data_IF_497623057030
#
_entry.id   IF_497623057030
#
_cell.length_a   1.000
_cell.length_b   1.000
_cell.length_c   1.000
_cell.angle_alpha   90.00
_cell.angle_beta   90.00
_cell.angle_gamma   90.00
#
_symmetry.space_group_name_H-M   'P 1'
#
loop_
_entity.id
_entity.type
_entity.pdbx_description
1 polymer ?
#
# COMPACT_ATOMS: atom_id res chain seq x y z
N UNK A 1 10.39 -7.73 7.35
CA UNK A 1 11.20 -8.55 7.62
C UNK A 1 11.69 -9.32 6.12
N UNK A 2 13.41 -9.47 6.12
CA UNK A 2 13.94 -10.35 5.04
C UNK A 2 12.70 -11.45 4.63
N UNK A 3 12.84 -11.87 3.31
CA UNK A 3 12.16 -13.31 2.75
C UNK A 3 12.06 -14.40 3.20
N UNK A 4 13.80 -14.78 4.00
CA UNK A 4 14.59 -15.45 4.23
C UNK A 4 14.22 -16.24 5.70
N UNK A 5 13.99 -14.48 6.26
CA UNK A 5 13.32 -15.04 8.06
C UNK A 5 12.17 -15.27 8.06
N UNK A 6 11.39 -14.49 7.04
CA UNK A 6 9.73 -15.04 7.36
C UNK A 6 9.49 -16.35 6.99
N UNK A 7 10.33 -16.70 6.21
CA UNK A 7 9.99 -18.56 5.47
C UNK A 7 10.59 -19.22 6.52
N UNK A 8 11.47 -18.83 7.62
CA UNK A 8 11.57 -19.78 8.65
C UNK A 8 11.09 -19.95 9.76
N UNK A 9 10.22 -18.28 10.51
CA UNK A 9 8.56 -18.29 10.78
C UNK A 9 7.74 -18.99 10.51
N UNK A 10 7.30 -19.34 8.97
CA UNK A 10 6.52 -20.02 8.46
C UNK A 10 7.02 -21.63 8.76
N UNK A 11 8.18 -22.23 8.70
CA UNK A 11 8.50 -23.41 8.70
C UNK A 11 8.27 -24.04 10.27
N UNK A 12 8.93 -22.90 11.45
CA UNK A 12 8.74 -22.90 12.67
C UNK A 12 7.49 -23.11 13.18
N UNK A 13 6.30 -22.81 12.84
CA UNK A 13 5.05 -22.66 12.94
C UNK A 13 4.41 -24.11 12.54
N UNK A 14 4.74 -24.55 10.80
CA UNK A 14 4.29 -25.81 10.43
C UNK A 14 4.96 -26.88 11.28
N UNK A 15 6.36 -26.55 11.79
CA UNK A 15 6.67 -27.53 12.46
C UNK A 15 6.41 -27.79 14.11
N UNK A 16 5.48 -26.93 14.04
CA UNK A 16 5.52 -26.95 15.70
C UNK A 16 6.45 -26.20 16.66
N UNK A 17 7.64 -26.09 16.41
CA UNK A 17 8.53 -24.94 17.02
C UNK A 17 8.13 -23.75 17.59
N UNK A 18 6.99 -22.78 16.77
CA UNK A 18 6.68 -21.56 17.22
C UNK A 18 5.10 -21.75 17.31
N UNK A 19 5.14 -21.98 18.71
CA UNK A 19 3.26 -22.37 18.89
C UNK A 19 2.33 -20.88 18.76
N UNK A 20 2.81 -19.82 18.03
CA UNK A 20 1.95 -18.53 17.97
C UNK A 20 2.74 -17.59 17.21
N UNK A 21 2.01 -16.88 16.80
CA UNK A 21 2.63 -15.75 15.50
C UNK A 21 1.40 -14.34 15.77
N UNK A 22 2.46 -13.38 15.81
CA UNK A 22 1.91 -12.09 15.58
C UNK A 22 1.83 -11.52 14.27
N UNK A 23 1.22 -10.68 13.32
CA UNK A 23 1.43 -10.64 11.78
C UNK A 23 0.42 -9.51 11.95
N UNK A 24 0.63 -9.12 10.40
CA UNK A 24 -0.17 -8.29 9.78
C UNK A 24 -0.97 -8.85 8.95
N UNK A 25 -1.88 -8.33 7.67
CA UNK A 25 -2.21 -9.52 6.44
C UNK A 25 -1.45 -10.46 6.08
N UNK A 26 -0.27 -10.04 6.22
CA UNK A 26 0.93 -10.73 5.49
C UNK A 26 0.70 -12.49 5.33
N UNK A 27 0.27 -12.77 6.80
CA UNK A 27 -0.34 -14.21 6.24
C UNK A 27 -1.66 -14.40 6.00
N UNK A 28 -2.32 -13.69 5.74
CA UNK A 28 -3.72 -14.47 5.26
C UNK A 28 -4.00 -14.60 3.99
N UNK A 29 -2.50 -14.58 2.47
CA UNK A 29 -2.90 -15.26 1.27
C UNK A 29 -1.63 -16.17 1.05
N UNK A 30 -1.60 -17.10 0.41
CA UNK A 30 -0.67 -17.57 -0.36
C UNK A 30 0.40 -18.83 0.46
N UNK A 31 -0.09 -18.87 1.93
CA UNK A 31 0.86 -19.42 2.55
C UNK A 31 0.21 -20.94 2.99
N UNK A 32 0.84 -21.96 3.29
CA UNK A 32 0.31 -23.55 3.97
C UNK A 32 1.23 -23.15 5.38
N UNK A 33 0.80 -21.94 6.04
CA UNK A 33 1.32 -22.08 7.47
C UNK A 33 0.73 -23.57 8.28
N UNK A 34 0.05 -24.61 7.95
CA UNK A 34 -0.54 -25.75 8.72
C UNK A 34 -1.87 -25.76 9.70
N UNK A 35 -2.09 -26.67 10.06
CA UNK A 35 -3.16 -26.16 11.30
C UNK A 35 -3.05 -25.33 12.33
N UNK A 36 -4.09 -24.10 12.45
CA UNK A 36 -3.80 -23.17 13.67
C UNK A 36 -4.98 -23.63 14.06
N UNK A 37 -4.97 -23.63 15.79
CA UNK A 37 -6.29 -24.33 16.68
C UNK A 37 -6.92 -23.08 16.41
N UNK A 38 -6.42 -21.67 16.69
CA UNK A 38 -6.96 -20.66 17.10
C UNK A 38 -6.76 -19.19 16.17
N UNK A 39 -7.18 -18.24 16.09
CA UNK A 39 -7.02 -17.25 15.49
C UNK A 39 -7.82 -15.76 15.98
N UNK A 40 -7.32 -15.22 15.82
CA UNK A 40 -7.21 -13.53 16.93
C UNK A 40 -7.48 -12.39 16.23
N UNK A 41 -8.52 -12.27 15.59
CA UNK A 41 -8.77 -10.52 15.11
C UNK A 41 -8.66 -9.63 15.64
N UNK A 42 -7.03 -8.66 15.94
CA UNK A 42 -7.59 -7.10 16.24
C UNK A 42 -8.01 -6.22 15.40
N UNK A 43 -9.17 -5.74 15.64
CA UNK A 43 -9.85 -5.15 14.76
C UNK A 43 -10.12 -5.52 13.84
N UNK A 44 -11.51 -4.48 12.60
CA UNK A 44 -11.37 -5.44 11.45
C UNK A 44 -10.75 -5.31 10.61
N UNK A 45 -10.73 -6.35 9.52
CA UNK A 45 -9.61 -6.06 8.40
C UNK A 45 -9.83 -5.04 7.75
N UNK A 46 -10.43 -4.85 7.06
CA UNK A 46 -11.09 -3.78 5.87
C UNK A 46 -12.22 -4.38 5.13
N UNK A 47 -12.07 -5.57 5.16
CA UNK A 47 -12.93 -6.35 4.09
C UNK A 47 -13.77 -7.41 5.00
N UNK A 48 -14.61 -8.09 4.00
CA UNK A 48 -15.46 -9.34 4.35
C UNK A 48 -14.19 -10.53 4.26
N UNK A 49 -13.90 -10.23 3.16
CA UNK A 49 -13.46 -11.79 2.56
C UNK A 49 -11.89 -11.37 3.19
N UNK A 50 -10.73 -10.15 3.55
CA UNK A 50 -10.38 -10.60 4.55
C UNK A 50 -10.37 -11.16 5.78
N UNK A 51 -11.09 -10.92 6.91
CA UNK A 51 -11.49 -11.19 7.70
C UNK A 51 -12.06 -12.51 7.81
N UNK A 52 -12.48 -13.45 7.11
CA UNK A 52 -12.69 -14.29 6.40
C UNK A 52 -11.59 -15.33 5.90
N UNK A 53 -10.56 -14.87 5.45
CA UNK A 53 -9.22 -15.24 4.57
C UNK A 53 -8.18 -15.67 6.09
N UNK A 54 -8.09 -14.34 6.78
CA UNK A 54 -7.25 -14.26 8.77
C UNK A 54 -8.21 -15.43 9.37
N UNK A 55 -9.04 -15.48 9.44
CA UNK A 55 -10.10 -16.46 10.29
C UNK A 55 -9.95 -17.95 9.63
N UNK A 56 -9.67 -18.14 8.20
CA UNK A 56 -9.43 -19.38 7.70
C UNK A 56 -8.31 -19.91 8.06
N UNK A 57 -7.50 -19.17 8.35
CA UNK A 57 -5.90 -19.72 8.95
C UNK A 57 -6.26 -20.86 10.00
N UNK A 58 -7.16 -20.99 11.11
CA UNK A 58 -7.53 -21.82 11.74
C UNK A 58 -8.23 -22.83 11.47
N UNK A 59 -8.09 -24.21 11.76
CA UNK A 59 -9.34 -25.22 11.58
C UNK A 59 -8.79 -26.08 10.29
N UNK A 60 -8.10 -26.10 9.74
CA UNK A 60 -7.30 -26.57 8.18
C UNK A 60 -7.20 -28.45 8.58
N UNK A 61 -7.28 -28.79 10.11
CA UNK A 61 -7.36 -30.48 10.78
C UNK A 61 -9.03 -30.84 10.98
N UNK A 62 -9.09 -31.89 10.82
CA UNK A 62 -10.21 -32.57 11.62
C UNK A 62 -10.14 -31.97 13.13
N UNK A 63 -10.62 -31.08 13.62
CA UNK A 63 -11.28 -30.68 14.89
C UNK A 63 -11.62 -29.44 14.66
N UNK A 64 -12.47 -28.94 16.26
CA UNK A 64 -12.85 -27.86 16.24
C UNK A 64 -11.91 -26.33 16.14
N UNK A 65 -12.02 -25.47 15.57
CA UNK A 65 -11.04 -24.30 15.69
C UNK A 65 -12.08 -23.16 16.29
N UNK A 66 -11.26 -22.11 16.82
CA UNK A 66 -11.87 -20.82 17.52
C UNK A 66 -11.39 -19.36 17.18
N UNK A 67 -11.97 -18.86 16.48
CA UNK A 67 -11.71 -17.32 15.98
C UNK A 67 -12.11 -16.60 16.98
N UNK A 68 -11.25 -15.75 17.41
CA UNK A 68 -11.37 -14.62 18.38
C UNK A 68 -11.47 -13.15 17.51
N UNK A 69 -12.65 -12.59 17.69
CA UNK A 69 -12.54 -10.71 16.94
C UNK A 69 -12.72 -9.97 18.12
N UNK A 70 -11.39 -9.33 18.41
CA UNK A 70 -11.13 -8.63 19.62
C UNK A 70 -11.28 -6.63 18.69
N UNK A 71 -12.86 -6.16 18.86
CA UNK A 71 -12.88 -4.91 18.53
C UNK A 71 -12.48 -4.05 19.06
N UNK A 72 -11.85 -2.60 18.91
CA UNK A 72 -11.39 -1.42 18.96
C UNK A 72 -12.47 -0.60 19.32
N UNK A 73 -11.92 0.44 20.07
CA UNK A 73 -12.91 1.29 20.05
C UNK A 73 -13.55 2.43 18.45
N UNK A 74 -12.66 1.80 17.41
CA UNK A 74 -13.56 2.49 16.35
C UNK A 74 -14.76 2.46 15.69
N UNK A 75 -15.40 3.29 15.16
CA UNK A 75 -17.26 2.99 15.38
C UNK A 75 -17.18 1.44 13.85
N UNK A 76 -16.54 1.37 13.14
CA UNK A 76 -16.71 0.10 12.58
C UNK A 76 -16.84 -1.26 13.32
N UNK A 77 -15.82 -1.37 13.89
CA UNK A 77 -15.30 -2.75 15.13
C UNK A 77 -16.25 -2.99 15.84
N UNK A 78 -17.34 -1.58 16.58
CA UNK A 78 -18.53 -1.48 17.32
C UNK A 78 -19.29 -1.70 16.77
N UNK A 79 -19.32 -1.10 15.28
CA UNK A 79 -20.85 -1.82 14.74
C UNK A 79 -21.20 -3.39 14.55
N UNK A 80 -19.38 -3.51 14.01
CA UNK A 80 -19.30 -5.17 14.06
C UNK A 80 -19.77 -5.93 14.82
N UNK A 81 -19.57 -6.17 16.15
CA UNK A 81 -19.50 -7.02 17.13
C UNK A 81 -21.06 -6.37 17.36
N UNK A 82 -21.66 -5.41 17.27
CA UNK A 82 -23.14 -4.85 17.69
C UNK A 82 -23.92 -5.43 16.16
N UNK A 83 -23.91 -5.58 15.62
CA UNK A 83 -24.34 -6.46 14.07
C UNK A 83 -23.39 -7.58 13.49
N UNK A 84 -23.17 -8.79 13.85
CA UNK A 84 -22.45 -9.61 13.50
C UNK A 84 -23.23 -10.37 12.11
N UNK A 85 -24.42 -10.41 11.98
CA UNK A 85 -24.78 -10.21 10.60
C UNK A 85 -24.03 -9.85 9.53
N UNK A 86 -23.38 -8.89 9.86
CA UNK A 86 -23.06 -7.69 8.79
C UNK A 86 -21.50 -8.68 8.20
N UNK A 87 -21.12 -9.60 9.39
CA UNK A 87 -19.72 -10.36 8.65
C UNK A 87 -20.12 -11.53 8.62
N UNK A 88 -21.40 -12.42 8.74
CA UNK A 88 -20.98 -13.76 8.84
C UNK A 88 -22.75 -14.28 7.50
N UNK A 89 -23.45 -12.97 7.34
CA UNK A 89 -24.43 -13.50 6.43
C UNK A 89 -23.99 -12.39 5.15
N UNK A 90 -23.39 -11.71 5.05
CA UNK A 90 -23.51 -10.78 3.45
C UNK A 90 -22.13 -11.97 3.13
N UNK A 91 -22.47 -11.25 1.76
CA UNK A 91 -21.39 -11.35 0.41
C UNK A 91 -20.06 -10.99 0.91
N UNK A 92 -18.78 -11.63 0.39
CA UNK A 92 -17.24 -11.04 0.32
C UNK A 92 -17.75 -9.87 -0.70
N UNK A 93 -16.98 -9.01 -0.41
CA UNK A 93 -17.06 -7.91 -1.34
C UNK A 93 -16.52 -8.02 -2.72
N UNK A 94 -16.75 -6.91 -4.08
CA UNK A 94 -17.28 -7.95 -5.40
C UNK A 94 -15.22 -7.85 -5.74
N UNK A 95 -14.22 -7.06 -5.37
CA UNK A 95 -12.78 -7.13 -5.87
C UNK A 95 -13.51 -6.46 -7.22
N UNK A 96 -13.52 -5.21 -7.15
CA UNK A 96 -13.57 -4.59 -8.20
C UNK A 96 -12.21 -4.21 -8.63
N UNK A 97 -11.87 -4.52 -9.94
CA UNK A 97 -10.50 -3.84 -10.90
C UNK A 97 -11.50 -3.61 -11.89
N UNK A 98 -10.07 -2.55 -12.54
CA UNK A 98 -9.75 -2.13 -14.14
C UNK A 98 -9.11 -3.11 -14.55
N UNK A 99 -9.21 -3.72 -15.15
CA UNK A 99 -8.38 -4.86 -16.35
C UNK A 99 -7.80 -4.04 -17.55
N UNK A 100 -8.32 -2.70 -18.17
CA UNK A 100 -7.76 -1.87 -19.36
C UNK A 100 -6.73 -0.61 -18.37
N UNK A 101 -6.76 -1.03 -17.34
CA UNK A 101 -5.75 0.48 -16.51
C UNK A 101 -4.08 0.20 -18.00
N UNK A 102 -3.74 0.93 -17.94
CA UNK A 102 -2.56 1.52 -19.49
C UNK A 102 -1.19 0.89 -18.89
N UNK A 103 -1.02 1.44 -17.41
CA UNK A 103 0.23 0.75 -16.86
C UNK A 103 0.44 -0.78 -16.67
N UNK A 104 -1.09 -1.03 -15.98
CA UNK A 104 -0.97 -2.75 -15.95
C UNK A 104 -0.67 -3.55 -17.21
N UNK A 105 -1.69 -2.85 -18.42
CA UNK A 105 -1.55 -3.63 -19.81
C UNK A 105 -0.71 -3.46 -20.24
N UNK A 106 0.70 -1.91 -20.01
CA UNK A 106 1.41 -2.01 -20.78
C UNK A 106 2.81 -3.22 -20.37
N UNK A 107 2.93 -3.28 -19.23
CA UNK A 107 4.08 -4.51 -18.39
C UNK A 107 3.42 -5.64 -19.02
N UNK A 108 1.73 -5.96 -19.10
CA UNK A 108 1.45 -7.55 -19.26
C UNK A 108 1.92 -7.95 -20.60
N UNK A 109 1.93 -6.74 -21.49
CA UNK A 109 2.47 -6.79 -23.01
C UNK A 109 3.86 -7.08 -23.22
N UNK A 110 4.55 -6.36 -22.62
CA UNK A 110 5.79 -6.51 -22.40
C UNK A 110 6.49 -8.09 -22.04
N UNK A 111 5.37 -8.74 -20.59
CA UNK A 111 5.72 -10.01 -20.39
C UNK A 111 5.22 -10.46 -21.47
N UNK A 112 4.56 -10.91 -22.14
CA UNK A 112 3.66 -11.48 -23.19
C UNK A 112 4.55 -11.55 -24.47
N UNK A 113 5.43 -10.74 -24.79
CA UNK A 113 6.26 -10.44 -25.94
C UNK A 113 7.46 -10.98 -25.47
N UNK A 114 7.49 -10.93 -24.46
CA UNK A 114 9.00 -11.67 -23.89
C UNK A 114 8.84 -13.44 -24.49
N UNK A 115 7.31 -14.03 -23.91
CA UNK A 115 7.50 -15.29 -23.59
C UNK A 115 7.61 -16.21 -24.97
N UNK A 116 6.37 -15.03 -26.04
CA UNK A 116 6.38 -15.21 -27.69
C UNK A 116 6.22 -13.83 -28.22
N UNK A 117 6.30 -13.53 -29.57
CA UNK A 117 5.96 -12.60 -30.64
C UNK A 117 4.42 -12.68 -31.13
N UNK A 118 4.40 -11.11 -30.85
CA UNK A 118 3.37 -10.65 -31.28
C UNK A 118 2.85 -10.67 -32.05
N UNK A 119 1.22 -11.50 -33.55
CA UNK A 119 1.38 -11.10 -34.55
C UNK A 119 1.08 -9.62 -34.74
N UNK A 120 0.99 -9.11 -36.14
CA UNK A 120 -0.01 -8.20 -36.78
C UNK A 120 -1.13 -8.60 -36.79
N UNK A 121 -2.25 -7.60 -35.41
CA UNK A 121 -3.58 -7.47 -35.23
C UNK A 121 -3.77 -8.36 -33.93
N UNK A 122 -3.22 -9.12 -33.54
CA UNK A 122 -3.05 -10.01 -32.49
C UNK A 122 -2.96 -8.97 -30.89
N UNK A 123 -3.25 -8.82 -29.98
CA UNK A 123 -3.60 -8.76 -28.57
C UNK A 123 -3.72 -9.70 -27.40
N UNK A 124 -3.54 -9.19 -26.07
CA UNK A 124 -4.00 -9.60 -24.98
C UNK A 124 -5.58 -10.03 -24.88
N UNK A 125 -6.17 -10.95 -24.94
CA UNK A 125 -7.43 -11.09 -25.02
C UNK A 125 -8.28 -10.17 -25.76
N UNK A 126 -9.33 -9.49 -25.25
CA UNK A 126 -10.32 -8.40 -25.42
C UNK A 126 -9.59 -6.52 -24.33
N UNK A 127 -8.06 -7.06 -24.75
CA UNK A 127 -7.67 -5.25 -23.96
C UNK A 127 -7.98 -4.73 -24.74
N UNK A 128 -8.20 -3.58 -25.14
CA UNK A 128 -8.37 -1.91 -26.14
C UNK A 128 -6.45 -1.28 -26.50
N UNK A 129 -7.04 -1.11 -27.75
CA UNK A 129 -5.87 0.09 -28.01
C UNK A 129 -4.25 -1.17 -28.06
N UNK A 130 -4.40 -3.00 -28.01
CA UNK A 130 -3.43 -3.69 -28.75
C UNK A 130 -2.22 -2.68 -29.80
N UNK A 131 -2.61 -2.61 -30.89
CA UNK A 131 -1.99 -2.26 -31.99
C UNK A 131 -1.27 -0.81 -31.10
N UNK A 132 -1.77 0.08 -30.81
CA UNK A 132 -1.23 0.96 -30.18
C UNK A 132 -0.03 1.15 -29.38
N UNK A 133 -0.33 -0.16 -28.19
CA UNK A 133 0.51 -0.41 -27.42
C UNK A 133 1.52 -1.53 -27.76
N UNK A 134 1.30 -2.21 -29.36
CA UNK A 134 2.67 -2.33 -29.77
C UNK A 134 3.75 -1.57 -30.09
N UNK A 135 2.93 -0.63 -30.94
CA UNK A 135 3.48 0.66 -31.75
C UNK A 135 4.61 1.44 -30.49
N UNK A 136 3.50 1.58 -29.92
CA UNK A 136 4.26 2.52 -28.81
C UNK A 136 5.72 1.97 -28.12
N UNK A 137 5.53 0.28 -27.84
CA UNK A 137 6.32 -0.72 -27.43
C UNK A 137 7.78 -0.86 -28.28
N UNK A 138 7.13 -0.52 -29.36
CA UNK A 138 8.35 -0.80 -31.09
C UNK A 138 9.47 0.73 -31.10
N UNK A 139 8.48 2.20 -30.78
CA UNK A 139 8.73 3.29 -30.65
C UNK A 139 9.93 3.39 -29.56
N UNK A 140 9.90 2.94 -28.27
CA UNK A 140 10.34 2.88 -27.09
C UNK A 140 11.73 2.01 -27.63
N UNK A 141 11.53 1.07 -28.29
CA UNK A 141 13.25 0.40 -28.65
C UNK A 141 12.60 -1.06 -27.49
N UNK A 142 11.48 -1.39 -27.25
CA UNK A 142 11.53 -2.80 -26.14
C UNK A 142 11.13 -3.77 -27.10
N UNK A 143 10.38 -3.28 -28.10
CA UNK A 143 9.83 -4.76 -28.82
C UNK A 143 10.67 -4.29 -30.28
N UNK A 144 10.73 -5.26 -31.44
CA UNK A 144 11.17 -4.76 -32.54
C UNK A 144 10.29 -5.52 -33.55
N UNK A 145 9.68 -4.81 -34.16
CA UNK A 145 8.50 -5.45 -35.50
C UNK A 145 9.00 -5.28 -36.70
N UNK A 146 9.16 -6.68 -37.05
CA UNK A 146 10.06 -7.55 -38.35
C UNK A 146 9.19 -8.75 -38.28
N UNK A 147 8.88 -8.64 -40.09
CA UNK A 147 8.41 -9.89 -40.45
C UNK A 147 6.57 -10.07 -40.00
N UNK A 148 6.08 -8.98 -39.66
CA UNK A 148 4.86 -9.14 -39.48
C UNK A 148 4.55 -9.73 -38.26
N UNK A 149 5.66 -9.18 -37.54
CA UNK A 149 5.39 -9.67 -35.76
C UNK A 149 6.29 -9.08 -35.04
N UNK A 150 6.11 -8.51 -33.65
CA UNK A 150 6.52 -7.85 -32.92
C UNK A 150 7.22 -8.79 -31.88
N UNK A 151 9.08 -8.94 -31.50
CA UNK A 151 9.89 -9.27 -30.64
C UNK A 151 10.53 -8.77 -29.70
N UNK A 152 10.66 -9.18 -28.82
CA UNK A 152 11.34 -8.64 -27.32
C UNK A 152 12.83 -8.15 -27.94
N UNK A 153 13.16 -7.27 -27.50
CA UNK A 153 14.55 -7.03 -28.18
C UNK A 153 15.47 -6.02 -27.06
N UNK A 154 14.71 -5.79 -25.88
CA UNK A 154 15.51 -5.51 -24.64
C UNK A 154 16.16 -6.45 -23.84
N UNK A 155 17.23 -6.03 -23.20
CA UNK A 155 17.86 -6.76 -22.32
C UNK A 155 17.40 -7.25 -21.34
N UNK A 156 16.82 -6.48 -20.88
CA UNK A 156 15.63 -6.72 -19.22
C UNK A 156 14.72 -8.02 -19.33
N UNK A 157 14.88 -8.91 -17.75
CA UNK A 157 13.67 -9.66 -17.36
C UNK A 157 12.30 -8.83 -17.35
N UNK A 158 10.82 -8.49 -17.86
CA UNK A 158 10.15 -7.51 -17.85
C UNK A 158 9.19 -8.15 -16.58
N UNK A 159 9.52 -9.25 -16.17
CA UNK A 159 8.36 -9.65 -15.72
C UNK A 159 9.53 -9.08 -13.69
N UNK A 160 10.73 -9.09 -13.43
CA UNK A 160 11.19 -8.36 -12.50
C UNK A 160 11.19 -6.86 -12.48
N UNK A 161 10.45 -6.47 -13.70
CA UNK A 161 10.19 -5.01 -13.16
C UNK A 161 8.84 -4.85 -12.56
N UNK A 162 8.04 -5.43 -12.97
CA UNK A 162 6.07 -5.42 -12.54
C UNK A 162 5.63 -6.22 -11.39
N UNK A 163 5.36 -5.18 -10.60
CA UNK A 163 4.66 -5.18 -8.83
C UNK A 163 2.80 -5.58 -9.14
N UNK A 164 2.48 -6.60 -8.76
CA UNK A 164 1.13 -6.81 -9.11
C UNK A 164 0.22 -5.94 -7.80
N UNK A 165 0.76 -5.25 -6.88
CA UNK A 165 0.58 -3.92 -6.23
C UNK A 165 0.50 -3.06 -5.99
N UNK A 166 1.42 -2.57 -7.28
CA UNK A 166 1.66 -0.89 -7.53
C UNK A 166 1.22 -1.00 -9.22
N UNK A 167 1.18 0.21 -10.06
CA UNK A 167 1.09 0.65 -11.33
C UNK A 167 2.81 0.46 -11.78
N UNK A 168 3.86 1.21 -10.54
CA UNK A 168 5.27 1.09 -10.52
C UNK A 168 5.97 0.19 -9.88
N UNK A 169 6.92 -0.34 -10.32
CA UNK A 169 8.28 -1.60 -9.82
C UNK A 169 9.16 -0.09 -9.30
N UNK A 170 8.87 0.18 -8.29
CA UNK A 170 9.53 1.14 -7.36
C UNK A 170 10.78 0.47 -6.63
N UNK A 171 12.07 1.37 -6.79
CA UNK A 171 13.17 0.49 -6.23
C UNK A 171 12.82 0.74 -4.51
N UNK A 172 13.10 -0.61 -3.53
CA UNK A 172 13.26 -0.61 -2.57
C UNK A 172 14.50 0.13 -1.69
N UNK A 173 14.36 0.98 -0.74
CA UNK A 173 15.24 1.01 -0.32
C UNK A 173 15.89 0.28 0.91
N UNK A 174 16.91 -0.56 0.84
CA UNK A 174 17.82 -1.22 1.67
C UNK A 174 18.26 -0.82 2.64
N UNK A 175 17.99 -1.21 4.23
CA UNK A 175 18.53 -1.03 5.46
C UNK A 175 19.00 -1.72 5.88
N UNK A 176 20.16 -0.86 6.33
CA UNK A 176 21.65 -1.15 6.57
C UNK A 176 21.74 -1.20 8.09
N UNK A 177 22.15 -2.26 9.03
CA UNK A 177 22.48 -2.14 10.51
C UNK A 177 23.94 -1.47 10.47
N UNK A 178 24.60 -0.71 11.47
CA UNK A 178 25.66 -0.22 11.05
C UNK A 178 25.95 -0.26 12.67
N UNK A 179 25.49 -0.40 13.23
CA UNK A 179 25.88 -0.94 15.01
C UNK A 179 27.87 -1.21 15.37
N UNK A 180 27.50 -2.61 14.30
CA UNK A 180 28.96 -2.75 14.80
C UNK A 180 29.47 -2.11 13.28
N UNK A 181 30.92 -1.55 13.56
CA UNK A 181 30.99 -1.26 12.29
C UNK A 181 32.08 -1.88 11.97
N UNK A 182 32.38 -2.87 12.16
CA UNK A 182 32.98 -4.39 11.45
C UNK A 182 32.25 -4.95 10.61
N UNK A 183 30.85 -5.20 11.45
CA UNK A 183 30.23 -5.99 10.32
C UNK A 183 28.77 -5.14 10.20
N UNK A 184 28.40 -4.40 8.96
CA UNK A 184 27.25 -4.00 8.20
C UNK A 184 26.38 -5.13 7.92
N UNK A 185 25.20 -5.14 7.91
CA UNK A 185 24.25 -6.21 7.89
C UNK A 185 22.62 -5.69 7.50
N UNK A 186 22.28 -5.66 6.36
CA UNK A 186 21.11 -5.51 5.77
C UNK A 186 20.24 -6.32 6.83
N UNK A 187 19.10 -5.59 7.17
CA UNK A 187 18.29 -6.10 7.76
C UNK A 187 16.77 -6.03 7.64
N UNK A 188 16.65 -5.29 6.13
CA UNK A 188 14.83 -5.31 6.07
C UNK A 188 15.04 -3.93 4.67
N UNK A 189 13.99 -4.04 3.64
CA UNK A 189 13.74 -3.09 3.04
C UNK A 189 11.87 -2.60 2.89
N UNK A 190 12.10 -1.10 2.33
CA UNK A 190 11.27 -0.72 2.83
C UNK A 190 10.94 0.24 1.17
N UNK A 191 9.90 0.37 0.91
CA UNK A 191 9.34 0.88 -0.19
C UNK A 191 9.49 2.65 -0.50
N UNK A 192 9.54 3.06 -1.32
CA UNK A 192 9.96 4.37 -1.43
C UNK A 192 9.20 5.42 -0.86
N UNK A 193 7.85 5.26 -0.55
CA UNK A 193 6.88 6.06 -0.30
C UNK A 193 6.61 6.17 1.07
N UNK A 194 7.37 4.90 1.64
CA UNK A 194 7.30 4.84 3.35
C UNK A 194 8.40 5.14 3.72
N UNK A 195 9.86 5.54 2.94
CA UNK A 195 10.72 5.87 3.22
C UNK A 195 11.15 7.43 3.88
N UNK A 196 10.20 8.35 3.48
CA UNK A 196 10.20 9.77 3.83
C UNK A 196 9.75 9.77 5.55
N UNK A 197 8.96 9.39 5.67
CA UNK A 197 7.70 8.86 6.68
C UNK A 197 8.76 8.23 8.00
N UNK A 198 9.31 7.22 7.91
CA UNK A 198 9.72 6.18 8.91
C UNK A 198 11.46 5.95 8.80
N UNK A 199 12.43 6.72 7.38
CA UNK A 199 13.85 6.54 7.50
C UNK A 199 14.16 7.81 7.25
N UNK A 200 13.94 8.81 7.62
CA UNK A 200 14.33 9.95 7.17
C UNK A 200 15.57 10.16 8.19
N UNK A 201 16.82 10.76 8.04
CA UNK A 201 17.69 11.28 9.35
C UNK A 201 17.13 11.59 10.73
N UNK A 202 17.86 11.15 11.50
CA UNK A 202 17.22 11.03 12.69
C UNK A 202 15.86 10.58 13.01
N UNK A 203 14.94 10.13 12.06
CA UNK A 203 14.07 9.34 12.33
C UNK A 203 14.40 7.73 13.91
N UNK A 204 13.63 7.35 14.45
CA UNK A 204 13.42 6.09 15.65
C UNK A 204 12.68 5.18 14.83
N UNK A 205 13.44 4.52 14.32
CA UNK A 205 12.96 3.50 13.45
C UNK A 205 12.96 2.08 14.53
N UNK A 206 11.36 1.37 14.68
CA UNK A 206 11.44 0.58 15.06
C UNK A 206 11.86 -0.94 13.99
N UNK A 207 12.44 -2.12 14.25
CA UNK A 207 12.28 -3.36 13.98
C UNK A 207 12.62 -4.31 15.12
N UNK A 208 11.86 -5.73 14.71
CA UNK A 208 11.98 -6.45 15.63
C UNK A 208 11.88 -6.05 17.15
N UNK A 209 10.88 -5.28 17.49
CA UNK A 209 11.38 -4.28 18.98
C UNK A 209 12.29 -4.05 19.03
N UNK A 210 13.29 -4.02 18.30
CA UNK A 210 14.40 -2.95 19.00
C UNK A 210 14.31 -1.40 18.02
N UNK A 211 14.87 -0.20 19.03
CA UNK A 211 15.34 0.98 17.98
C UNK A 211 16.28 1.30 17.34
N UNK A 212 16.07 1.43 16.08
CA UNK A 212 17.54 2.20 15.51
C UNK A 212 17.13 3.33 15.18
N UNK A 213 17.98 4.29 15.25
CA UNK A 213 18.18 5.49 14.98
C UNK A 213 18.63 5.91 13.82
N UNK A 214 18.32 6.73 12.63
CA UNK A 214 18.80 6.61 11.34
C UNK A 214 19.82 7.89 10.95
N UNK A 215 20.90 7.36 10.45
CA UNK A 215 22.36 8.45 10.99
C UNK A 215 22.16 8.55 9.69
N UNK A 216 22.16 7.77 8.21
CA UNK A 216 22.24 8.14 6.83
C UNK A 216 20.88 7.74 5.90
N UNK A 217 20.68 8.76 5.18
CA UNK A 217 19.71 8.09 4.15
C UNK A 217 20.55 8.77 2.94
N UNK A 218 20.60 7.49 2.36
CA UNK A 218 21.36 7.96 0.70
C UNK A 218 20.31 7.53 -0.12
N UNK A 219 19.55 8.62 -0.85
CA UNK A 219 18.15 8.66 -1.29
C UNK A 219 18.09 8.25 -2.67
N UNK A 220 19.73 8.54 -3.33
CA UNK A 220 19.97 7.71 -4.72
C UNK A 220 20.54 6.76 -4.77
N UNK A 221 21.32 6.50 -3.56
CA UNK A 221 21.80 4.66 -4.11
C UNK A 221 20.77 4.10 -3.24
N UNK A 222 19.43 4.55 -2.95
CA UNK A 222 18.03 3.39 -2.04
C UNK A 222 18.55 2.82 -0.72
N UNK A 223 19.45 3.60 0.11
CA UNK A 223 20.13 2.72 1.27
C UNK A 223 19.77 3.69 2.19
N UNK A 224 19.44 3.36 3.23
CA UNK A 224 19.39 3.59 5.12
C UNK A 224 19.77 2.98 5.67
N UNK A 225 21.21 3.86 6.74
CA UNK A 225 21.84 3.38 7.58
C UNK A 225 21.46 3.86 8.73
N UNK A 226 21.74 3.00 9.82
CA UNK A 226 21.00 3.13 11.25
C UNK A 226 21.38 2.58 12.02
N UNK A 227 21.98 2.97 13.16
CA UNK A 227 22.48 2.44 14.59
C UNK A 227 20.99 2.08 15.57
N UNK A 228 21.92 1.01 16.14
CA UNK A 228 20.86 0.75 17.53
C UNK A 228 21.14 1.49 18.49
N UNK A 229 19.91 2.13 18.77
CA UNK A 229 19.65 2.38 20.33
C UNK A 229 18.66 2.86 21.19
N UNK A 230 18.28 3.37 22.66
CA UNK A 230 17.81 3.08 23.11
C UNK A 230 17.26 4.57 24.06
N UNK A 231 16.36 4.52 23.29
CA UNK A 231 15.83 6.15 23.47
C UNK A 231 14.25 6.02 24.11
N UNK A 232 13.93 6.86 25.28
CA UNK A 232 12.07 6.67 25.64
C UNK A 232 11.34 7.21 24.73
N UNK A 233 11.55 7.68 23.47
CA UNK A 233 10.98 8.52 22.06
C UNK A 233 10.57 8.10 21.07
N UNK A 234 9.83 8.40 20.23
CA UNK A 234 9.53 7.77 18.95
C UNK A 234 9.52 9.05 17.96
N UNK A 235 9.29 8.94 16.75
CA UNK A 235 9.49 9.96 15.39
C UNK A 235 8.41 9.64 15.26
N UNK A 236 7.55 11.06 14.62
CA UNK A 236 6.54 11.43 13.52
C UNK A 236 6.61 12.04 12.72
N UNK A 237 6.89 11.90 11.27
CA UNK A 237 7.05 12.51 10.38
C UNK A 237 5.96 13.33 10.17
N UNK A 238 5.70 15.23 9.78
CA UNK A 238 4.61 15.52 9.42
C UNK A 238 5.10 15.63 7.70
N UNK A 239 3.92 14.91 6.98
CA UNK A 239 3.34 15.10 6.04
C UNK A 239 2.61 16.15 4.98
N UNK A 240 3.10 17.06 4.26
CA UNK A 240 2.69 17.98 3.47
C UNK A 240 2.20 17.18 2.02
N UNK A 241 0.48 17.13 2.14
CA UNK A 241 0.26 16.50 1.01
C UNK A 241 -0.74 17.75 -0.29
N UNK A 242 0.18 18.07 -1.44
CA UNK A 242 -0.78 18.89 -2.45
C UNK A 242 -0.98 17.67 -3.34
N UNK A 243 -2.55 18.70 -3.85
CA UNK A 243 -3.05 18.09 -4.98
C UNK A 243 -3.62 19.14 -6.17
N UNK A 244 -3.03 18.37 -7.43
CA UNK A 244 -3.45 19.20 -8.59
C UNK A 244 -3.96 18.26 -9.65
N UNK A 245 -4.85 18.45 -10.11
CA UNK A 245 -5.81 18.35 -11.06
C UNK A 245 -5.10 18.25 -12.23
N UNK A 246 -4.90 17.06 -12.97
CA UNK A 246 -4.42 17.11 -14.60
C UNK A 246 -5.19 16.86 -15.58
N UNK A 247 -6.67 16.24 -15.40
CA UNK A 247 -7.78 16.03 -16.03
C UNK A 247 -8.95 15.29 -15.80
N UNK A 248 -10.01 16.08 -16.30
CA UNK A 248 -11.25 15.77 -15.85
C UNK A 248 -12.06 14.59 -16.82
N UNK A 249 -12.21 13.11 -16.40
CA UNK A 249 -12.63 12.50 -17.69
C UNK A 249 -14.22 12.31 -17.64
N UNK A 250 -15.00 12.53 -16.28
CA UNK A 250 -16.09 12.40 -16.55
C UNK A 250 -16.68 13.51 -14.89
N UNK A 251 -18.05 14.11 -15.59
CA UNK A 251 -18.66 15.29 -14.24
C UNK A 251 -19.81 14.63 -13.89
N UNK A 252 -20.82 14.66 -13.36
CA UNK A 252 -21.94 14.36 -12.83
C UNK A 252 -22.61 15.51 -11.79
N UNK A 253 -23.45 15.65 -12.39
CA UNK A 253 -24.48 17.28 -11.41
C UNK A 253 -25.60 16.18 -10.37
N UNK A 254 -25.34 15.68 -9.16
CA UNK A 254 -25.60 15.21 -8.15
C UNK A 254 -26.49 16.05 -7.07
N UNK A 255 -28.05 15.80 -6.78
CA UNK A 255 -28.38 16.59 -5.33
C UNK A 255 -27.53 17.18 -4.08
N UNK A 256 -27.14 18.19 -4.32
CA UNK A 256 -26.38 18.63 -3.34
C UNK A 256 -24.44 18.66 -3.92
N UNK A 257 -24.32 18.72 -5.22
CA UNK A 257 -22.94 19.24 -5.24
C UNK A 257 -22.55 18.29 -6.99
N UNK A 258 -21.53 18.66 -7.35
CA UNK A 258 -20.90 17.88 -8.44
C UNK A 258 -19.99 16.69 -8.35
N UNK A 259 -20.18 16.17 -8.48
CA UNK A 259 -19.41 14.72 -8.68
C UNK A 259 -18.00 14.62 -9.59
N UNK A 260 -17.11 14.27 -9.88
CA UNK A 260 -16.33 14.28 -10.70
C UNK A 260 -15.49 13.46 -10.65
N UNK A 261 -14.71 12.74 -11.93
CA UNK A 261 -13.76 11.73 -11.36
C UNK A 261 -12.68 12.31 -12.77
N UNK A 262 -11.06 11.65 -12.60
CA UNK A 262 -10.34 12.20 -12.94
C UNK A 262 -8.81 11.66 -12.91
N UNK A 263 -8.21 12.77 -13.20
CA UNK A 263 -6.48 11.95 -12.95
C UNK A 263 -6.05 13.42 -11.92
N UNK A 264 -5.20 13.06 -11.22
CA UNK A 264 -4.25 14.32 -10.31
C UNK A 264 -3.33 13.73 -9.87
N UNK A 265 -2.26 14.62 -9.82
CA UNK A 265 -0.92 14.46 -9.43
C UNK A 265 -1.43 15.14 -7.40
N UNK A 266 -0.65 13.85 -6.66
CA UNK A 266 -0.32 13.70 -5.70
C UNK A 266 0.94 14.11 -5.52
N UNK A 267 1.36 15.18 -4.96
CA UNK A 267 2.57 15.45 -4.32
C UNK A 267 2.93 15.71 -2.94
N UNK A 268 3.73 14.90 -2.81
CA UNK A 268 4.30 15.15 -1.07
C UNK A 268 5.68 14.64 -0.78
N UNK A 269 5.67 15.86 0.75
CA UNK A 269 6.67 16.52 0.79
C UNK A 269 7.12 16.50 2.85
N UNK A 270 7.83 15.60 3.03
CA UNK A 270 8.27 15.86 4.77
C UNK A 270 9.66 16.96 4.97
N UNK A 271 8.71 17.58 5.68
CA UNK A 271 9.73 19.16 5.67
C UNK A 271 10.29 18.73 7.49
N UNK A 272 9.53 18.09 8.38
CA UNK A 272 9.61 18.40 9.91
C UNK A 272 9.23 16.68 10.23
N UNK A 273 9.79 16.51 11.61
CA UNK A 273 9.13 15.65 12.42
C UNK A 273 9.38 15.61 13.47
N UNK A 274 8.31 15.11 14.96
CA UNK A 274 8.17 15.68 16.03
C UNK A 274 8.94 14.14 16.70
N UNK A 275 9.18 14.82 17.65
CA UNK A 275 9.90 13.43 19.04
C UNK A 275 8.67 13.55 19.82
N UNK A 276 8.14 12.50 20.00
CA UNK A 276 6.68 12.06 20.92
C UNK A 276 7.38 11.27 21.56
N UNK A 277 7.14 11.34 23.33
CA UNK A 277 7.31 10.32 24.44
C UNK A 277 6.56 9.32 24.40
N UNK A 278 7.06 7.70 24.52
CA UNK A 278 6.02 6.85 24.30
C UNK A 278 5.14 6.32 25.42
N UNK A 279 5.12 7.42 26.54
CA UNK A 279 4.22 6.66 27.69
C UNK A 279 3.08 7.78 27.58
N UNK A 280 3.30 9.21 27.16
CA UNK A 280 2.72 10.30 27.63
C UNK A 280 2.34 11.09 26.33
N UNK A 281 2.92 10.36 25.32
CA UNK A 281 2.97 11.08 23.79
C UNK A 281 3.28 12.49 23.59
N UNK A 282 4.13 13.19 24.85
CA UNK A 282 4.22 14.59 24.59
C UNK A 282 4.82 14.59 23.59
N UNK A 283 5.05 15.47 23.04
CA UNK A 283 6.27 16.37 22.00
C UNK A 283 7.11 17.18 22.83
N UNK A 284 8.67 15.96 22.79
CA UNK A 284 9.55 16.85 23.31
C UNK A 284 10.32 17.84 22.39
N UNK A 285 10.24 17.73 21.19
CA UNK A 285 10.90 18.49 20.29
C UNK A 285 10.69 18.22 19.19
N UNK A 286 10.81 19.36 17.85
CA UNK A 286 10.89 18.89 16.35
C UNK A 286 12.40 18.81 15.67
N UNK A 287 12.54 18.54 14.53
CA UNK A 287 13.58 18.24 13.56
C UNK A 287 12.73 18.78 12.28
N UNK A 288 14.08 19.11 11.56
CA UNK A 288 13.65 19.15 10.10
C UNK A 288 14.27 18.04 9.15
N UNK A 289 13.62 18.15 8.53
CA UNK A 289 13.71 16.66 7.25
C UNK A 289 14.31 17.64 5.59
N UNK A 290 15.26 17.25 4.72
CA UNK A 290 15.62 17.79 4.06
C UNK A 290 15.44 16.51 2.88
N UNK A 291 14.27 16.29 2.30
CA UNK A 291 14.25 14.93 1.27
C UNK A 291 13.23 15.78 0.01
N UNK A 292 13.76 15.22 -1.21
CA UNK A 292 12.62 15.56 -2.35
C UNK A 292 11.54 15.58 -2.22
N UNK A 293 10.86 16.03 -3.00
CA UNK A 293 9.16 15.98 -3.28
C UNK A 293 9.14 14.51 -4.26
N UNK A 294 8.07 14.02 -4.03
CA UNK A 294 7.57 12.91 -4.62
C UNK A 294 6.48 13.09 -5.12
N UNK A 295 6.25 12.46 -6.29
CA UNK A 295 4.76 12.92 -6.97
C UNK A 295 4.36 11.42 -7.54
N UNK A 296 3.09 11.10 -7.45
CA UNK A 296 2.31 10.14 -7.72
C UNK A 296 0.95 10.49 -9.05
N UNK A 297 1.04 9.89 -9.76
CA UNK A 297 -0.47 9.93 -10.53
C UNK A 297 -1.27 9.29 -10.17
N UNK A 298 -2.57 9.40 -10.19
CA UNK A 298 -3.54 8.80 -9.58
C UNK A 298 -4.60 8.72 -9.79
N UNK A 299 -5.63 8.52 -10.10
CA UNK A 299 -7.42 8.73 -10.31
C UNK A 299 -7.62 9.07 -9.36
N UNK A 300 -8.85 9.62 -9.26
CA UNK A 300 -9.77 10.17 -7.76
C UNK A 300 -11.08 10.70 -8.52
N UNK A 301 -11.52 10.37 -7.21
CA UNK A 301 -12.97 11.07 -7.30
C UNK A 301 -13.58 12.25 -6.46
N UNK A 302 -13.79 13.41 -6.79
CA UNK A 302 -14.10 14.55 -5.64
C UNK A 302 -15.52 14.80 -6.21
N UNK A 303 -15.51 15.45 -5.04
CA UNK A 303 -17.28 16.52 -4.54
C UNK A 303 -17.11 18.10 -4.83
N UNK A 304 -17.64 18.46 -5.47
CA UNK A 304 -17.53 19.92 -5.21
C UNK A 304 -19.28 20.43 -4.52
N UNK A 305 -19.07 21.16 -3.70
CA UNK A 305 -19.81 21.51 -2.79
C UNK A 305 -20.79 22.82 -3.59
N UNK A 306 -21.72 22.83 -4.09
CA UNK A 306 -21.91 24.24 -4.50
C UNK A 306 -21.77 25.74 -3.88
N UNK A 307 -21.84 26.80 -4.63
CA UNK A 307 -21.29 28.12 -3.91
C UNK A 307 -22.59 27.93 -2.84
N UNK A 308 -23.84 28.09 -3.52
CA UNK A 308 -25.25 28.38 -2.50
C UNK A 308 -25.19 27.77 -1.64
N UNK A 309 -24.77 26.40 -1.39
CA UNK A 309 -24.15 25.39 -0.02
C UNK A 309 -23.65 26.28 0.76
N UNK A 310 -22.28 26.35 0.30
CA UNK A 310 -21.11 27.15 1.01
C UNK A 310 -20.90 27.99 1.68
N UNK A 311 -22.11 29.26 1.21
CA UNK A 311 -22.44 30.56 1.54
C UNK A 311 -23.35 30.08 2.56
N UNK A 312 -24.01 29.10 3.32
CA UNK A 312 -24.54 29.25 4.55
C UNK A 312 -24.11 28.59 5.75
N UNK A 313 -22.37 28.38 5.43
CA UNK A 313 -21.66 27.99 6.52
C UNK A 313 -21.01 29.28 6.76
N UNK A 314 -20.28 29.66 8.13
CA UNK A 314 -18.71 29.88 8.28
C UNK A 314 -18.02 29.33 7.86
N UNK A 315 -16.47 30.14 7.37
CA UNK A 315 -15.57 29.30 6.69
C UNK A 315 -15.04 28.25 7.52
N UNK A 316 -14.61 28.30 9.14
CA UNK A 316 -14.04 27.51 9.74
C UNK A 316 -15.06 25.86 10.34
N UNK A 317 -16.10 26.41 10.13
CA UNK A 317 -17.93 25.28 10.36
C UNK A 317 -17.42 24.54 8.38
N UNK A 318 -17.30 25.09 7.73
CA UNK A 318 -17.22 24.40 6.33
C UNK A 318 -16.44 23.56 6.33
N UNK A 319 -14.82 24.19 6.57
CA UNK A 319 -14.17 23.37 5.89
C UNK A 319 -13.59 22.28 7.45
N UNK A 320 -14.23 22.37 8.70
CA UNK A 320 -14.76 21.12 9.64
C UNK A 320 -15.34 20.24 9.21
N UNK A 321 -16.20 20.98 8.90
CA UNK A 321 -17.44 19.90 8.09
C UNK A 321 -16.90 19.11 6.74
N UNK A 322 -16.44 19.39 5.94
CA UNK A 322 -15.52 18.91 4.98
C UNK A 322 -14.73 17.72 5.18
N UNK A 323 -13.88 18.27 6.23
CA UNK A 323 -12.76 16.85 6.53
C UNK A 323 -13.35 16.32 7.41
N UNK A 324 -14.97 16.36 8.14
CA UNK A 324 -15.64 15.39 8.77
C UNK A 324 -16.36 14.70 7.88
N UNK A 325 -16.51 15.18 6.16
CA UNK A 325 -16.92 14.24 5.43
C UNK A 325 -15.84 13.28 4.78
N UNK A 326 -15.07 14.22 4.69
CA UNK A 326 -13.71 13.33 3.94
C UNK A 326 -13.40 12.14 4.58
N UNK A 327 -13.21 12.51 6.26
CA UNK A 327 -13.22 11.21 7.02
C UNK A 327 -13.79 9.95 7.20
N UNK A 328 -14.98 10.47 7.36
CA UNK A 328 -16.42 9.30 6.86
C UNK A 328 -16.35 8.94 5.75
N UNK A 329 -16.34 9.25 4.41
CA UNK A 329 -15.91 8.77 3.13
C UNK A 329 -14.79 7.99 3.26
N UNK A 330 -13.45 7.94 3.74
CA UNK A 330 -12.54 7.27 3.87
C UNK A 330 -12.95 6.04 4.93
N UNK A 331 -13.63 5.86 5.72
CA UNK A 331 -14.00 4.74 6.23
C UNK A 331 -14.93 4.33 5.87
N UNK A 332 -16.01 5.21 5.16
CA UNK A 332 -16.99 3.90 4.40
C UNK A 332 -17.06 3.37 3.07
N UNK A 333 -16.64 4.31 2.25
CA UNK A 333 -16.55 4.13 0.67
C UNK A 333 -15.99 2.63 0.55
N UNK A 334 -14.51 1.84 1.23
CA UNK A 334 -14.11 1.14 0.96
C UNK A 334 -15.21 -0.29 1.05
N UNK A 335 -15.97 -0.30 1.98
CA UNK A 335 -17.24 -1.06 2.49
C UNK A 335 -17.96 -1.30 1.22
N UNK A 336 -18.01 -0.53 0.13
CA UNK A 336 -19.04 -0.52 -1.14
C UNK A 336 -18.38 -0.63 -2.26
N UNK A 337 -16.79 0.15 -2.34
CA UNK A 337 -15.75 0.06 -3.26
C UNK A 337 -15.16 -0.92 -3.41
N UNK A 338 -14.91 -1.96 -2.48
CA UNK A 338 -13.75 -3.19 -2.18
C UNK A 338 -14.60 -4.43 -3.41
#
# INVERSE_FOLDING_TARGET
YLPTERREIERGLRAGRVDAVVSTNALELGIDIGALDACVLCGYPGTIASAWQQAGRAGRRKGTSIVFYVASSAALDQYIVSHPDYLMKRSPENALLNPDNLYILLNHFKCAAFELPFEDGEGLGNAPGAPELLEYLDEAGILRHVGGRYHWSAEDFPASEISLRSARAEENFVIIDTTDPANHRVIGEMDRYTVPMLLHENAIYMHEAQQYQVEKLDFDACKAFIRRVDVGYYTDADLNVTLSLLDKEKEEEQDGGLTALGEIRVSTLVTMFKKIKFDTHETLGFGHVRLPETEMHTTAMWWTLPDALAARFESDKLKNGMMGVANLLRIVAPLSLM
#
